data_IF_199264354092
#
_entry.id   IF_199264354092
#
_cell.length_a   1.000
_cell.length_b   1.000
_cell.length_c   1.000
_cell.angle_alpha   90.00
_cell.angle_beta   90.00
_cell.angle_gamma   90.00
#
_symmetry.space_group_name_H-M   'P 1'
#
loop_
_entity.id
_entity.type
_entity.pdbx_description
1 polymer ?
#
# COMPACT_ATOMS: atom_id res chain seq x y z
N UNK A 1 38.28 -4.69 -4.67
CA UNK A 1 37.40 -5.00 -4.56
C UNK A 1 36.75 -6.05 -4.60
N UNK A 2 35.29 -5.95 -3.22
CA UNK A 2 34.54 -7.02 -2.83
C UNK A 2 33.97 -7.18 -3.87
N UNK A 3 33.64 -8.40 -4.26
CA UNK A 3 32.55 -9.22 -5.15
C UNK A 3 31.03 -9.35 -4.49
N UNK A 4 30.25 -7.97 -5.23
CA UNK A 4 28.92 -8.20 -4.46
C UNK A 4 28.45 -9.37 -4.98
N UNK A 5 28.36 -10.53 -4.81
CA UNK A 5 27.80 -12.19 -4.55
C UNK A 5 26.27 -11.67 -4.82
N UNK A 6 25.47 -11.08 -6.18
CA UNK A 6 24.17 -10.87 -5.67
C UNK A 6 23.35 -12.03 -5.56
N UNK A 7 22.72 -11.79 -4.13
CA UNK A 7 22.29 -13.06 -3.97
C UNK A 7 20.76 -13.33 -4.51
N UNK A 8 21.04 -14.47 -5.37
CA UNK A 8 19.60 -14.50 -6.27
C UNK A 8 18.56 -14.75 -5.58
N UNK A 9 17.06 -14.21 -5.06
CA UNK A 9 16.28 -14.81 -4.53
C UNK A 9 15.96 -15.84 -4.48
N UNK A 10 15.32 -16.62 -3.74
CA UNK A 10 14.70 -18.17 -3.51
C UNK A 10 12.91 -17.80 -3.84
N UNK A 11 13.14 -18.53 -5.59
CA UNK A 11 11.90 -18.05 -5.72
C UNK A 11 11.16 -16.51 -6.58
N UNK A 12 10.82 -16.76 -7.29
CA UNK A 12 9.74 -15.58 -8.42
C UNK A 12 9.39 -14.48 -7.26
N UNK A 13 10.24 -13.15 -7.34
CA UNK A 13 9.58 -12.42 -6.41
C UNK A 13 7.74 -11.86 -6.36
N UNK A 14 7.08 -11.49 -5.68
CA UNK A 14 5.47 -11.53 -5.37
C UNK A 14 5.18 -10.50 -6.82
N UNK A 15 6.36 -9.50 -6.67
CA UNK A 15 6.10 -8.09 -7.90
C UNK A 15 6.08 -8.94 -9.17
N UNK A 16 6.99 -9.95 -9.39
CA UNK A 16 6.95 -10.50 -10.76
C UNK A 16 6.03 -11.03 -11.18
N UNK A 17 5.56 -11.94 -10.20
CA UNK A 17 4.08 -13.04 -10.26
C UNK A 17 2.87 -11.91 -10.69
N UNK A 18 2.74 -10.93 -9.82
CA UNK A 18 2.13 -10.24 -10.30
C UNK A 18 2.00 -9.31 -11.39
N UNK A 19 3.30 -8.98 -12.17
CA UNK A 19 3.03 -8.17 -13.17
C UNK A 19 2.96 -9.53 -14.34
N UNK A 20 3.28 -10.50 -14.11
CA UNK A 20 3.24 -11.88 -14.68
C UNK A 20 1.81 -12.21 -14.85
N UNK A 21 0.47 -12.02 -14.01
CA UNK A 21 -0.63 -11.84 -14.50
C UNK A 21 -1.30 -11.21 -15.58
N UNK A 22 -0.46 -9.68 -15.88
CA UNK A 22 -0.88 -8.79 -17.06
C UNK A 22 -0.28 -9.55 -18.23
N UNK A 23 0.46 -10.51 -18.38
CA UNK A 23 0.96 -11.00 -19.45
C UNK A 23 0.49 -12.01 -20.10
N UNK A 24 -0.26 -12.38 -21.51
CA UNK A 24 -0.44 -13.05 -22.17
C UNK A 24 0.07 -14.31 -22.46
N UNK A 25 1.32 -14.85 -21.81
CA UNK A 25 1.85 -15.92 -21.39
C UNK A 25 1.64 -16.86 -20.24
N UNK A 26 1.85 -17.52 -20.32
CA UNK A 26 1.91 -18.86 -18.71
C UNK A 26 2.86 -18.47 -18.10
N UNK A 27 2.12 -18.76 -17.05
CA UNK A 27 3.32 -17.55 -15.90
C UNK A 27 4.90 -18.95 -15.53
N UNK A 28 5.08 -20.39 -16.30
CA UNK A 28 5.90 -20.97 -16.65
C UNK A 28 6.91 -20.59 -17.66
N UNK A 29 6.58 -20.00 -18.66
CA UNK A 29 7.14 -19.61 -19.57
C UNK A 29 8.19 -18.31 -19.36
N UNK A 30 9.63 -18.85 -19.83
CA UNK A 30 10.70 -17.66 -19.86
C UNK A 30 9.84 -16.17 -20.41
N UNK A 31 9.45 -16.35 -21.72
CA UNK A 31 8.55 -14.86 -21.82
C UNK A 31 8.02 -14.15 -20.66
N UNK A 32 7.18 -14.76 -20.21
CA UNK A 32 6.79 -14.37 -19.36
C UNK A 32 7.05 -13.89 -18.23
N UNK A 33 8.39 -14.45 -17.36
CA UNK A 33 9.10 -14.29 -16.25
C UNK A 33 9.77 -13.60 -16.79
N UNK A 34 10.44 -13.02 -18.23
CA UNK A 34 11.23 -12.24 -18.61
C UNK A 34 10.39 -10.82 -18.98
N UNK A 35 9.40 -10.82 -19.16
CA UNK A 35 8.56 -9.76 -19.29
C UNK A 35 8.10 -9.01 -17.50
N UNK A 36 8.18 -9.86 -16.89
CA UNK A 36 7.44 -9.52 -15.40
C UNK A 36 8.78 -9.21 -14.90
N UNK A 37 10.07 -9.64 -14.35
CA UNK A 37 11.10 -8.73 -14.36
C UNK A 37 11.57 -7.05 -14.71
N UNK A 38 10.94 -7.48 -16.07
CA UNK A 38 11.44 -5.97 -16.96
C UNK A 38 10.35 -5.43 -16.50
N UNK A 39 8.97 -5.38 -16.18
CA UNK A 39 7.77 -4.96 -16.11
C UNK A 39 8.30 -4.39 -13.94
N UNK A 40 9.09 -4.83 -13.46
CA UNK A 40 9.91 -4.64 -12.18
C UNK A 40 10.83 -3.75 -12.14
N UNK A 41 11.09 -3.16 -13.12
CA UNK A 41 12.52 -1.86 -13.29
C UNK A 41 13.75 -2.49 -13.58
N UNK A 42 13.84 -4.17 -13.85
CA UNK A 42 14.84 -4.87 -14.08
C UNK A 42 15.55 -4.33 -15.74
N UNK A 43 16.88 -4.48 -15.90
CA UNK A 43 17.48 -4.54 -17.67
C UNK A 43 17.35 -5.79 -17.88
N UNK A 44 17.51 -5.79 -19.14
CA UNK A 44 18.06 -6.76 -20.03
C UNK A 44 19.07 -8.17 -19.00
N UNK A 45 20.07 -7.60 -19.43
CA UNK A 45 21.08 -7.78 -18.30
C UNK A 45 20.85 -8.64 -16.94
N UNK A 46 20.30 -7.69 -16.42
CA UNK A 46 19.60 -8.40 -15.27
C UNK A 46 18.54 -9.19 -14.85
N UNK A 47 17.71 -9.24 -16.08
CA UNK A 47 16.34 -10.04 -16.19
C UNK A 47 17.21 -11.92 -16.44
N UNK A 48 17.69 -11.35 -17.50
CA UNK A 48 18.46 -12.55 -18.05
C UNK A 48 19.54 -13.55 -17.51
N UNK A 49 20.43 -12.77 -16.43
CA UNK A 49 21.22 -13.11 -15.33
C UNK A 49 19.91 -13.90 -14.59
N UNK A 50 19.12 -12.90 -13.76
CA UNK A 50 18.28 -14.18 -12.66
C UNK A 50 17.38 -15.12 -13.20
N UNK A 51 16.96 -15.54 -14.63
CA UNK A 51 16.75 -16.65 -15.38
C UNK A 51 17.62 -17.50 -16.07
N UNK A 52 18.73 -16.96 -16.45
CA UNK A 52 20.11 -18.38 -16.46
C UNK A 52 19.91 -18.26 -17.72
N UNK A 53 19.20 -17.27 -18.81
CA UNK A 53 18.84 -17.56 -20.26
C UNK A 53 20.00 -16.21 -20.21
N UNK A 54 20.49 -16.31 -21.95
CA UNK A 54 21.46 -15.39 -22.53
C UNK A 54 20.89 -14.65 -23.25
N UNK A 55 21.64 -13.69 -24.72
CA UNK A 55 21.77 -12.72 -24.81
C UNK A 55 20.95 -13.45 -26.27
N UNK A 56 21.46 -14.83 -26.79
CA UNK A 56 20.59 -14.95 -28.36
C UNK A 56 19.63 -15.90 -28.01
N UNK A 57 18.83 -16.27 -26.66
CA UNK A 57 17.57 -16.42 -26.27
C UNK A 57 16.52 -15.28 -26.54
N UNK A 58 17.14 -13.93 -25.79
CA UNK A 58 16.16 -12.80 -26.28
C UNK A 58 16.38 -12.60 -27.90
N UNK A 59 17.36 -12.20 -28.45
CA UNK A 59 17.41 -11.90 -29.93
C UNK A 59 16.25 -12.67 -30.92
N UNK A 60 16.50 -14.34 -30.08
CA UNK A 60 15.54 -15.17 -31.01
C UNK A 60 13.81 -14.71 -30.64
N UNK A 61 13.57 -14.46 -29.38
CA UNK A 61 12.57 -13.90 -28.92
C UNK A 61 11.75 -12.92 -29.49
N UNK A 62 12.44 -11.59 -29.90
CA UNK A 62 12.03 -10.31 -30.50
C UNK A 62 12.37 -10.50 -32.31
N UNK A 63 12.24 -11.94 -32.60
CA UNK A 63 11.52 -12.40 -33.91
C UNK A 63 9.88 -12.14 -33.60
N UNK A 64 9.55 -12.80 -32.30
CA UNK A 64 8.50 -12.72 -32.93
C UNK A 64 7.46 -11.38 -32.13
N UNK A 65 6.57 -11.32 -33.18
CA UNK A 65 6.42 -9.59 -33.17
C UNK A 65 5.41 -9.48 -31.75
N UNK A 66 4.50 -10.35 -31.60
CA UNK A 66 3.78 -10.17 -30.02
C UNK A 66 4.71 -9.96 -28.87
N UNK A 67 5.78 -10.79 -29.09
CA UNK A 67 7.04 -10.55 -28.02
C UNK A 67 7.36 -9.17 -27.68
N UNK A 68 7.78 -8.52 -28.99
CA UNK A 68 8.66 -6.63 -29.38
C UNK A 68 7.27 -6.00 -28.39
N UNK A 69 5.81 -6.53 -29.04
CA UNK A 69 4.98 -5.64 -28.97
C UNK A 69 4.76 -5.48 -27.05
N UNK A 70 4.31 -6.54 -26.96
CA UNK A 70 4.77 -6.98 -25.00
C UNK A 70 5.83 -6.15 -24.39
N UNK A 71 7.13 -6.20 -24.73
CA UNK A 71 8.30 -5.61 -24.54
C UNK A 71 8.31 -4.18 -24.42
N UNK A 72 7.50 -3.52 -25.24
CA UNK A 72 7.26 -2.26 -26.12
C UNK A 72 6.52 -1.89 -24.71
N UNK A 73 6.02 -2.37 -24.36
CA UNK A 73 4.15 -1.87 -23.69
C UNK A 73 4.92 -2.38 -21.97
N UNK A 74 5.76 -2.37 -21.67
CA UNK A 74 6.73 -2.84 -20.65
C UNK A 74 5.99 -1.61 -19.76
N UNK A 75 6.75 -0.02 -20.02
CA UNK A 75 6.64 1.16 -19.37
C UNK A 75 5.13 1.21 -19.24
N UNK A 76 4.06 0.91 -19.80
CA UNK A 76 2.58 0.62 -19.85
C UNK A 76 2.32 0.13 -18.35
N UNK A 77 3.14 -1.81 -18.56
CA UNK A 77 2.78 -1.91 -17.80
C UNK A 77 3.15 -1.90 -16.25
N UNK A 78 4.15 -1.10 -16.30
CA UNK A 78 5.05 -0.48 -15.22
C UNK A 78 4.19 0.37 -14.57
N UNK A 79 3.38 1.41 -15.23
CA UNK A 79 2.70 2.48 -14.50
C UNK A 79 0.99 1.41 -14.23
N UNK A 80 1.07 0.51 -14.25
CA UNK A 80 -0.96 -0.25 -14.39
C UNK A 80 -0.39 -0.98 -12.89
N UNK A 81 1.32 -1.40 -12.77
CA UNK A 81 1.45 -1.99 -11.85
C UNK A 81 1.68 -1.25 -10.68
N UNK A 82 2.65 -0.15 -10.70
CA UNK A 82 2.70 0.81 -9.75
C UNK A 82 1.21 1.64 -9.31
N UNK A 83 0.39 1.78 -10.29
CA UNK A 83 -1.14 2.20 -9.45
C UNK A 83 -1.93 0.89 -8.88
N UNK A 84 -1.72 -0.34 -9.38
CA UNK A 84 -2.15 -1.46 -8.45
C UNK A 84 -1.34 -1.57 -7.05
N UNK A 85 -0.30 -1.39 -6.87
CA UNK A 85 0.77 -1.40 -5.48
C UNK A 85 0.38 -0.24 -4.79
N UNK A 86 -0.11 0.92 -5.38
CA UNK A 86 -0.37 1.89 -4.25
C UNK A 86 -1.43 1.96 -3.68
N UNK A 87 -2.64 0.97 -4.71
CA UNK A 87 -4.08 0.89 -4.39
C UNK A 87 -4.04 0.08 -3.54
N UNK A 88 -3.42 -1.14 -3.43
CA UNK A 88 -3.43 -1.93 -2.60
C UNK A 88 -2.68 -1.79 -1.09
N UNK A 89 -1.49 -0.78 -1.27
CA UNK A 89 -1.01 -0.78 -0.21
C UNK A 89 -1.86 0.47 1.04
N UNK A 90 -2.77 1.15 -0.06
CA UNK A 90 -3.85 2.09 0.81
C UNK A 90 -4.59 1.18 1.40
N UNK A 91 -5.50 0.33 0.39
CA UNK A 91 -6.70 -0.53 0.85
C UNK A 91 -5.68 -1.03 2.45
N UNK A 92 -4.81 -1.61 2.69
CA UNK A 92 -3.94 -1.96 3.05
C UNK A 92 -3.88 -1.62 4.54
N UNK A 93 -3.15 -0.08 4.32
CA UNK A 93 -3.03 0.55 5.42
C UNK A 93 -4.55 1.38 6.37
N UNK A 94 -5.31 1.80 5.28
CA UNK A 94 -6.86 2.30 5.22
C UNK A 94 -7.42 0.76 6.05
N UNK A 95 -7.42 -0.22 5.72
CA UNK A 95 -7.69 -1.33 6.56
C UNK A 95 -7.18 -1.45 8.02
N UNK A 96 -6.13 -1.27 7.77
CA UNK A 96 -4.94 -1.14 9.46
C UNK A 96 -5.64 -0.06 10.38
N UNK A 97 -5.94 0.97 9.60
CA UNK A 97 -6.10 2.34 10.35
C UNK A 97 -8.00 1.86 10.76
N UNK A 98 -9.06 1.46 10.22
CA UNK A 98 -9.91 1.09 10.31
C UNK A 98 -10.19 -0.03 11.49
N UNK A 99 -9.30 -0.98 11.84
CA UNK A 99 -9.23 -2.11 12.45
C UNK A 99 -8.68 -1.40 14.30
N UNK A 100 -7.86 -0.38 13.90
CA UNK A 100 -7.53 0.49 14.88
C UNK A 100 -8.93 1.21 15.66
N UNK A 101 -9.49 1.67 14.98
CA UNK A 101 -10.52 2.70 15.32
C UNK A 101 -12.10 1.41 15.92
N UNK A 102 -12.19 0.06 14.97
CA UNK A 102 -13.47 -0.68 15.64
C UNK A 102 -12.57 -1.48 16.99
N UNK A 103 -11.24 -0.94 17.10
CA UNK A 103 -11.23 -1.32 18.25
C UNK A 103 -10.63 -0.54 19.52
N UNK A 104 -10.62 0.67 19.41
CA UNK A 104 -10.87 2.06 20.35
C UNK A 104 -12.31 2.25 20.56
N UNK A 105 -13.29 2.05 19.38
CA UNK A 105 -14.25 2.12 19.28
C UNK A 105 -15.15 1.11 20.50
N UNK A 106 -14.95 -0.04 20.67
CA UNK A 106 -15.01 -1.46 21.09
C UNK A 106 -14.70 -1.30 22.84
N UNK A 107 -13.69 -0.77 23.05
CA UNK A 107 -13.13 -0.44 23.93
C UNK A 107 -14.29 0.73 25.10
N UNK A 108 -14.40 2.05 23.93
CA UNK A 108 -15.16 3.29 24.21
C UNK A 108 -16.85 2.66 24.72
N UNK A 109 -17.08 1.71 24.10
CA UNK A 109 -18.67 0.92 24.37
C UNK A 109 -18.74 0.34 25.08
N UNK A 110 -18.16 0.09 26.42
CA UNK A 110 -17.23 -1.13 26.98
C UNK A 110 -17.99 -2.67 26.84
N UNK A 111 -17.87 -3.19 25.32
CA UNK A 111 -18.07 -4.02 24.42
C UNK A 111 -16.55 -5.17 24.80
N UNK A 112 -16.06 -4.55 25.26
CA UNK A 112 -14.36 -5.36 25.56
C UNK A 112 -14.65 -5.34 26.92
N UNK A 113 -14.16 -6.78 27.62
CA UNK A 113 -14.10 -6.83 28.98
C UNK A 113 -12.55 -7.64 29.33
N UNK A 114 -11.86 -7.17 30.46
CA UNK A 114 -10.84 -7.60 30.55
C UNK A 114 -10.97 -7.63 32.11
N UNK A 115 -9.70 -8.77 32.97
CA UNK A 115 -9.77 -9.05 34.04
C UNK A 115 -9.29 -8.16 34.59
N UNK A 116 -9.68 -7.42 36.14
CA UNK A 116 -9.05 -6.56 36.91
C UNK A 116 -7.30 -7.56 37.30
N UNK A 117 -6.70 -7.78 37.24
CA UNK A 117 -5.22 -7.74 38.17
C UNK A 117 -5.73 -7.84 39.85
N UNK A 118 -6.17 -6.71 39.98
CA UNK A 118 -6.62 -6.74 41.76
C UNK A 118 -7.93 -7.21 42.38
N UNK A 119 -8.63 -7.95 41.75
CA UNK A 119 -9.64 -8.10 41.71
C UNK A 119 -10.73 -9.60 41.36
N UNK A 120 -9.78 -9.94 39.86
CA UNK A 120 -10.55 -11.34 38.99
C UNK A 120 -11.67 -10.65 38.82
N UNK A 121 -12.03 -9.86 38.78
CA UNK A 121 -13.46 -9.69 38.34
C UNK A 121 -13.31 -8.95 36.76
N UNK A 122 -13.96 -9.25 35.54
CA UNK A 122 -14.66 -8.75 34.57
C UNK A 122 -14.87 -7.42 34.57
N UNK A 123 -13.94 -6.73 34.01
CA UNK A 123 -14.04 -5.27 33.68
C UNK A 123 -14.16 -4.73 32.64
N UNK A 124 -14.74 -3.00 32.25
CA UNK A 124 -14.81 -2.95 31.07
C UNK A 124 -13.33 -2.13 30.98
N UNK A 125 -12.98 -2.64 29.26
CA UNK A 125 -11.63 -2.29 29.38
C UNK A 125 -11.81 -0.50 29.22
N UNK A 126 -10.84 0.04 30.06
CA UNK A 126 -10.55 1.48 30.33
C UNK A 126 -9.79 1.99 28.52
N UNK A 127 -10.07 2.92 28.21
CA UNK A 127 -9.12 3.65 27.26
C UNK A 127 -7.63 3.95 28.17
N UNK A 128 -6.65 4.33 27.28
CA UNK A 128 -5.15 4.54 27.58
C UNK A 128 -5.72 5.92 27.17
N UNK A 129 -4.62 7.20 27.67
CA UNK A 129 -4.75 8.00 27.77
C UNK A 129 -4.64 8.34 25.98
N UNK A 130 -3.51 8.07 25.70
CA UNK A 130 -3.96 8.09 24.02
C UNK A 130 -4.40 7.29 22.87
N UNK A 131 -5.33 6.54 23.52
CA UNK A 131 -6.67 6.13 22.51
C UNK A 131 -8.02 7.29 23.05
N UNK A 132 -7.59 7.78 23.81
CA UNK A 132 -8.62 8.95 24.38
C UNK A 132 -8.65 9.99 23.51
N UNK A 133 -7.44 10.35 23.19
CA UNK A 133 -6.79 11.64 22.23
C UNK A 133 -7.23 10.99 20.83
N UNK A 134 -7.04 10.20 20.56
CA UNK A 134 -7.12 9.37 19.41
C UNK A 134 -8.87 9.34 18.74
N UNK A 135 -9.46 8.71 20.32
CA UNK A 135 -10.97 8.89 20.12
C UNK A 135 -11.60 10.25 19.51
N UNK A 136 -11.33 11.32 20.29
CA UNK A 136 -11.97 12.57 19.89
C UNK A 136 -11.64 12.98 18.29
N UNK A 137 -10.08 12.82 18.03
CA UNK A 137 -9.82 12.98 16.81
C UNK A 137 -10.58 12.19 15.61
N UNK A 138 -10.85 11.17 16.08
CA UNK A 138 -11.98 9.92 15.21
C UNK A 138 -13.42 10.27 14.89
N UNK A 139 -13.67 11.06 16.41
CA UNK A 139 -14.68 11.22 16.01
C UNK A 139 -15.17 12.62 14.90
N UNK A 140 -14.20 13.77 15.07
CA UNK A 140 -14.48 14.28 13.81
C UNK A 140 -13.95 13.84 12.84
N UNK A 141 -13.35 12.90 11.88
CA UNK A 141 -13.81 12.00 10.40
C UNK A 141 -14.44 11.03 10.36
N UNK A 142 -15.36 10.65 11.04
CA UNK A 142 -16.88 9.85 11.10
C UNK A 142 -17.97 11.23 11.34
N UNK A 143 -18.05 12.09 10.08
CA UNK A 143 -19.01 12.74 10.00
C UNK A 143 -20.00 12.53 8.76
N UNK A 144 -21.61 12.51 9.58
CA UNK A 144 -22.28 11.48 8.20
C UNK A 144 -22.31 11.74 6.81
N UNK A 145 -21.37 12.49 5.76
CA UNK A 145 -20.82 12.85 4.61
C UNK A 145 -19.71 11.73 4.46
N UNK A 146 -18.49 11.64 5.57
CA UNK A 146 -17.75 11.20 5.30
C UNK A 146 -17.84 9.56 5.50
N UNK A 147 -19.22 8.98 6.25
CA UNK A 147 -19.54 7.84 6.41
C UNK A 147 -20.52 7.50 5.21
N UNK A 148 -21.26 8.10 4.26
CA UNK A 148 -21.69 8.21 2.79
C UNK A 148 -20.92 7.88 2.08
N UNK A 149 -19.21 8.58 1.68
CA UNK A 149 -18.27 8.48 1.38
C UNK A 149 -17.38 6.96 1.30
N UNK A 150 -17.84 6.59 2.47
CA UNK A 150 -17.22 5.17 2.82
C UNK A 150 -17.90 4.36 2.32
N UNK A 151 -18.95 4.17 2.79
CA UNK A 151 -20.53 3.41 1.97
C UNK A 151 -20.25 3.13 0.74
N UNK A 152 -20.47 4.60 -0.13
CA UNK A 152 -20.11 4.85 -1.55
C UNK A 152 -18.80 3.86 -1.79
N UNK A 153 -17.60 4.05 -1.96
CA UNK A 153 -16.30 3.03 -1.70
C UNK A 153 -16.63 1.63 -1.05
N UNK A 154 -17.47 1.20 -0.13
CA UNK A 154 -17.10 -0.30 -0.22
C UNK A 154 -18.29 -1.18 -1.12
N UNK A 155 -19.48 -0.18 -1.24
CA UNK A 155 -20.45 -1.05 -2.23
C UNK A 155 -19.89 -1.32 -3.94
N UNK A 156 -19.23 -0.53 -4.63
CA UNK A 156 -18.57 -0.92 -5.40
C UNK A 156 -19.70 -0.28 -6.93
N UNK A 157 -20.49 0.62 -6.27
CA UNK A 157 -21.22 0.72 -7.61
C UNK A 157 -20.04 1.39 -8.75
N UNK A 158 -20.25 0.59 -9.75
CA UNK A 158 -19.27 1.23 -11.16
C UNK A 158 -19.43 2.39 -11.33
N UNK A 159 -20.31 3.92 -10.79
CA UNK A 159 -20.38 4.90 -10.85
C UNK A 159 -19.82 6.18 -9.87
N UNK A 160 -19.17 5.43 -8.57
CA UNK A 160 -18.69 5.57 -7.53
C UNK A 160 -17.57 5.54 -7.63
N UNK A 161 -17.14 7.50 -7.17
CA UNK A 161 -16.09 8.11 -6.57
C UNK A 161 -14.83 7.28 -7.44
N UNK A 162 -13.85 7.42 -8.33
CA UNK A 162 -12.66 7.32 -8.60
C UNK A 162 -11.48 7.80 -7.36
N UNK A 163 -11.46 7.58 -6.14
CA UNK A 163 -10.51 7.78 -4.92
C UNK A 163 -9.06 8.50 -5.63
N UNK A 164 -8.65 8.16 -6.59
CA UNK A 164 -7.12 8.58 -7.17
C UNK A 164 -7.43 9.88 -7.85
N UNK A 165 -8.68 10.30 -8.75
CA UNK A 165 -9.16 10.96 -9.27
C UNK A 165 -9.33 12.86 -7.76
N UNK A 166 -10.21 11.63 -7.10
CA UNK A 166 -10.78 12.80 -5.56
C UNK A 166 -9.60 13.12 -4.61
N UNK A 167 -8.51 12.69 -4.70
CA UNK A 167 -7.23 12.62 -3.96
C UNK A 167 -6.24 13.79 -4.81
N UNK A 168 -5.94 13.51 -6.02
CA UNK A 168 -6.31 14.74 -6.88
C UNK A 168 -6.48 15.89 -6.85
N UNK A 169 -8.08 15.77 -6.78
CA UNK A 169 -8.56 16.65 -6.84
C UNK A 169 -8.67 18.15 -5.48
N UNK A 170 -8.02 17.13 -4.79
CA UNK A 170 -8.55 17.67 -3.46
C UNK A 170 -7.49 17.78 -2.45
N UNK A 171 -5.64 17.46 -3.39
CA UNK A 171 -4.11 17.20 -2.87
C UNK A 171 -4.24 19.35 -2.17
N UNK A 172 -4.79 20.01 -2.70
CA UNK A 172 -4.71 21.25 -2.03
C UNK A 172 -5.17 21.62 -0.77
N UNK A 173 -6.23 20.51 -0.25
CA UNK A 173 -6.65 20.96 1.37
C UNK A 173 -6.17 20.36 2.14
N UNK A 174 -5.53 18.71 1.43
CA UNK A 174 -4.67 18.12 2.51
C UNK A 174 -3.64 18.79 2.55
N UNK A 175 -2.93 19.27 2.59
CA UNK A 175 -1.75 20.02 2.55
C UNK A 175 -1.89 21.11 4.01
N UNK A 176 -2.80 21.33 4.46
CA UNK A 176 -2.70 22.31 5.27
C UNK A 176 -2.90 22.31 6.43
N UNK A 177 -3.22 21.37 6.96
CA UNK A 177 -3.86 20.95 8.96
C UNK A 177 -2.39 20.80 9.53
N UNK A 178 -0.96 20.95 9.12
CA UNK A 178 0.17 21.52 10.08
C UNK A 178 -0.31 22.47 10.30
N UNK A 179 -0.67 22.72 11.63
CA UNK A 179 -0.77 23.97 12.51
C UNK A 179 0.51 23.96 13.40
N UNK A 180 2.08 23.80 13.54
CA UNK A 180 2.65 23.47 14.32
C UNK A 180 2.46 24.58 15.60
N UNK A 181 2.18 24.39 16.42
CA UNK A 181 2.22 25.11 17.91
C UNK A 181 2.95 25.27 18.12
N UNK A 182 4.03 26.51 18.28
CA UNK A 182 5.47 27.12 18.99
C UNK A 182 4.70 27.84 19.70
N UNK A 183 5.10 26.54 20.89
CA UNK A 183 5.14 27.26 22.68
C UNK A 183 6.47 28.17 23.02
N UNK A 184 6.00 29.34 22.88
CA UNK A 184 7.43 30.51 23.44
C UNK A 184 7.56 30.20 24.98
N UNK A 185 8.02 29.28 25.20
CA UNK A 185 8.38 29.57 27.34
C UNK A 185 9.52 30.88 27.29
N UNK A 186 8.84 32.08 28.12
CA UNK A 186 9.46 32.85 28.97
C UNK A 186 10.03 32.67 29.72
N UNK A 187 11.80 32.16 29.40
CA UNK A 187 11.97 32.63 31.09
C UNK A 187 12.30 33.98 31.93
N UNK A 188 11.70 33.29 32.93
CA UNK A 188 11.38 34.30 33.82
C UNK A 188 12.62 34.43 34.53
N UNK A 189 13.38 35.75 34.50
CA UNK A 189 14.16 36.32 35.35
C UNK A 189 13.86 36.88 36.79
N UNK A 190 12.97 36.11 37.85
CA UNK A 190 12.75 36.33 39.46
C UNK A 190 14.27 36.87 39.46
N UNK A 191 13.84 37.98 40.86
CA UNK A 191 14.50 39.04 41.20
C UNK A 191 15.80 39.06 41.63
#
# INVERSE_FOLDING_TARGET
>A
MPEQTLLLPKGTPKEVSAAQSLIPYKRNDSRSKYLGYMSCGFSDEEALYVLGLNLYWLELQRKEDIFCELEERVPELRKELSREYLGLDFYRNFRMVLEIDKRVLKKSLGMEQVEDPDTGEMVTAELSPFEQMYLLKLRGAYTPQQLQLLEAVATGNDKGLNFSQWVKDNQDKIVQYSRTDTVTVNAGTDA
#
